data_IF_352340631860
#
_entry.id   IF_352340631860
#
_cell.length_a   1.000
_cell.length_b   1.000
_cell.length_c   1.000
_cell.angle_alpha   90.00
_cell.angle_beta   90.00
_cell.angle_gamma   90.00
#
_symmetry.space_group_name_H-M   'P 1'
#
loop_
_entity.id
_entity.type
_entity.pdbx_description
1 polymer ?
#
# COMPACT_ATOMS: atom_id res chain seq x y z
N UNK A 1 -11.34 14.28 -7.30
CA UNK A 1 -10.82 14.72 -8.33
C UNK A 1 -10.69 13.32 -8.98
N UNK A 2 -10.85 13.35 -10.40
CA UNK A 2 -10.63 11.94 -10.92
C UNK A 2 -9.03 11.44 -11.37
N UNK A 3 -8.40 10.62 -10.70
CA UNK A 3 -7.34 9.99 -10.95
C UNK A 3 -6.90 9.06 -11.57
N UNK A 4 -7.53 8.51 -12.15
CA UNK A 4 -7.82 7.50 -13.79
C UNK A 4 -7.36 8.09 -14.93
N UNK A 5 -7.46 9.33 -15.20
CA UNK A 5 -6.94 9.72 -16.49
C UNK A 5 -5.68 10.36 -16.11
N UNK A 6 -5.07 10.53 -15.07
CA UNK A 6 -4.02 10.65 -14.44
C UNK A 6 -2.79 9.65 -14.24
N UNK A 7 -3.41 8.44 -14.62
CA UNK A 7 -2.06 7.24 -14.40
C UNK A 7 -2.34 7.03 -16.00
N UNK A 8 -1.24 6.22 -16.38
CA UNK A 8 -1.20 5.64 -17.48
C UNK A 8 -1.37 4.29 -17.61
N UNK A 9 -0.21 3.52 -16.79
CA UNK A 9 -0.48 2.13 -16.29
C UNK A 9 -0.14 1.71 -15.17
N UNK A 10 -0.18 1.10 -14.41
CA UNK A 10 -0.07 0.83 -13.09
C UNK A 10 0.23 -1.03 -12.68
N UNK A 11 1.01 -0.97 -12.19
CA UNK A 11 1.38 -2.98 -11.59
C UNK A 11 1.12 -2.36 -9.92
N UNK A 12 0.04 -4.01 -9.35
CA UNK A 12 0.15 -3.95 -7.99
C UNK A 12 0.66 -5.21 -7.78
N UNK A 13 1.75 -5.92 -6.85
CA UNK A 13 1.64 -7.46 -5.99
C UNK A 13 1.52 -7.42 -4.45
N UNK A 14 1.66 -8.38 -4.34
CA UNK A 14 0.99 -8.89 -3.09
C UNK A 14 1.66 -9.84 -2.53
N UNK A 15 3.19 -10.16 -1.85
CA UNK A 15 4.17 -10.89 -1.80
C UNK A 15 4.20 -11.17 -0.02
N UNK A 16 3.90 -12.74 -0.23
CA UNK A 16 4.30 -12.77 1.33
C UNK A 16 5.72 -13.18 1.46
N UNK A 17 6.11 -12.69 2.32
CA UNK A 17 7.48 -12.32 2.70
C UNK A 17 7.98 -13.49 3.76
N UNK A 18 7.07 -13.56 4.37
CA UNK A 18 7.53 -14.61 5.84
C UNK A 18 5.82 -15.00 6.43
N UNK A 19 5.82 -15.56 7.14
CA UNK A 19 4.74 -16.36 7.66
C UNK A 19 3.86 -15.15 8.29
N UNK A 20 4.38 -14.34 8.67
CA UNK A 20 3.19 -12.84 9.64
C UNK A 20 3.21 -11.42 8.69
N UNK A 21 4.10 -11.70 7.58
CA UNK A 21 4.30 -10.54 6.60
C UNK A 21 4.05 -10.30 5.04
N UNK A 22 3.05 -9.39 4.58
CA UNK A 22 2.79 -9.31 3.39
C UNK A 22 3.50 -7.90 2.53
N UNK A 23 4.21 -8.14 1.61
CA UNK A 23 4.80 -7.05 1.33
C UNK A 23 3.85 -6.69 0.02
N UNK A 24 3.22 -5.45 0.40
CA UNK A 24 2.88 -4.73 -0.86
C UNK A 24 3.22 -3.60 -2.11
N UNK A 25 3.40 -4.15 -2.86
CA UNK A 25 4.54 -3.10 -4.02
C UNK A 25 2.83 -2.57 -4.55
N UNK A 26 3.41 -1.24 -5.21
CA UNK A 26 2.47 -0.38 -6.09
C UNK A 26 3.81 0.29 -6.79
N UNK A 27 3.01 -0.02 -8.14
CA UNK A 27 3.71 1.12 -9.20
C UNK A 27 2.79 1.68 -10.51
N UNK A 28 2.82 2.80 -10.67
CA UNK A 28 2.19 4.00 -11.31
C UNK A 28 2.98 4.72 -11.88
N UNK A 29 3.07 4.34 -13.47
CA UNK A 29 3.27 5.45 -14.12
C UNK A 29 2.47 6.65 -14.90
N UNK A 30 2.53 7.87 -14.51
CA UNK A 30 1.69 9.26 -14.22
C UNK A 30 1.95 9.90 -15.76
N UNK A 31 1.22 10.33 -16.73
CA UNK A 31 1.57 11.20 -17.80
C UNK A 31 1.92 12.44 -17.73
N UNK A 32 2.47 13.13 -16.49
CA UNK A 32 3.39 14.03 -16.30
C UNK A 32 4.04 14.05 -14.51
N UNK A 33 4.51 14.55 -14.90
CA UNK A 33 5.46 15.16 -12.59
C UNK A 33 4.59 15.63 -12.26
N UNK A 34 3.11 16.48 -12.51
CA UNK A 34 2.50 17.65 -11.56
C UNK A 34 1.46 16.13 -11.48
N UNK A 35 1.00 15.50 -12.59
CA UNK A 35 0.07 14.18 -12.11
C UNK A 35 0.58 13.33 -11.41
N UNK A 36 1.61 12.80 -11.15
CA UNK A 36 2.33 12.07 -10.15
C UNK A 36 2.19 12.48 -8.89
N UNK A 37 2.27 14.35 -8.57
CA UNK A 37 1.98 14.24 -7.22
C UNK A 37 1.04 14.47 -6.74
N UNK A 38 -0.24 14.58 -7.67
CA UNK A 38 -1.42 14.13 -6.99
C UNK A 38 -2.11 12.84 -6.50
N UNK A 39 -1.12 12.28 -7.74
CA UNK A 39 -1.20 10.34 -7.27
C UNK A 39 -0.76 10.21 -6.02
N UNK A 40 0.63 10.74 -5.66
CA UNK A 40 1.25 10.18 -4.48
C UNK A 40 0.89 10.66 -3.80
N UNK A 41 0.14 11.79 -3.55
CA UNK A 41 -0.36 12.52 -2.32
C UNK A 41 -2.24 11.68 -1.98
N UNK A 42 -2.83 10.91 -2.96
CA UNK A 42 -3.48 10.17 -2.71
C UNK A 42 -3.34 8.71 -2.48
N UNK A 43 -2.27 8.74 -2.77
CA UNK A 43 -1.20 6.68 -2.57
C UNK A 43 -1.20 7.09 -1.08
N UNK A 44 -0.59 8.19 -0.89
CA UNK A 44 -0.25 8.17 0.69
C UNK A 44 -1.50 8.12 1.85
N UNK A 45 -2.38 8.99 1.39
CA UNK A 45 -3.64 8.83 1.87
C UNK A 45 -4.71 7.99 2.14
N UNK A 46 -4.33 7.27 0.71
CA UNK A 46 -5.36 5.84 1.27
C UNK A 46 -4.88 4.62 1.72
N UNK A 47 -3.11 4.71 1.77
CA UNK A 47 -2.53 3.92 2.57
C UNK A 47 -2.60 4.12 3.91
N UNK A 48 -3.18 5.19 4.21
CA UNK A 48 -3.32 5.47 5.75
C UNK A 48 -4.29 5.73 6.35
N UNK A 49 -5.50 5.81 5.23
CA UNK A 49 -6.73 4.93 5.60
C UNK A 49 -7.09 4.11 5.93
N UNK A 50 -6.19 3.12 5.05
CA UNK A 50 -5.80 1.58 4.98
C UNK A 50 -5.44 0.58 6.13
N UNK A 51 -4.35 1.81 6.42
CA UNK A 51 -3.51 1.41 7.91
C UNK A 51 -4.55 1.43 8.95
N UNK A 52 -5.18 2.67 8.87
CA UNK A 52 -6.21 2.93 10.59
C UNK A 52 -7.47 1.93 10.68
N UNK A 53 -7.61 1.91 9.13
CA UNK A 53 -8.94 0.78 9.20
C UNK A 53 -8.55 -1.09 9.86
N UNK A 54 -7.02 -1.23 8.79
CA UNK A 54 -6.46 -2.67 9.29
C UNK A 54 -6.19 -2.47 10.78
N UNK A 55 -6.07 -1.50 11.15
CA UNK A 55 -5.63 -1.47 12.84
C UNK A 55 -6.86 -1.35 13.76
N UNK A 56 -7.91 -0.92 13.02
CA UNK A 56 -8.86 -0.79 13.87
C UNK A 56 -10.01 -2.00 13.98
N UNK A 57 -9.70 -2.52 12.91
CA UNK A 57 -10.67 -3.71 12.83
C UNK A 57 -10.05 -5.16 13.03
N UNK A 58 -8.83 -4.81 12.65
CA UNK A 58 -8.09 -6.09 12.77
C UNK A 58 -6.63 -6.01 13.62
N UNK A 59 -6.32 -5.06 14.38
CA UNK A 59 -5.17 -5.11 14.88
C UNK A 59 -3.89 -5.43 14.09
N UNK A 60 -3.77 -4.78 13.00
CA UNK A 60 -2.76 -5.35 11.70
C UNK A 60 -2.25 -4.32 11.56
N UNK A 61 -0.86 -3.98 11.25
CA UNK A 61 0.17 -2.57 11.23
C UNK A 61 0.38 -2.67 10.06
N UNK A 62 -0.05 -1.21 9.09
CA UNK A 62 0.48 -1.94 7.63
C UNK A 62 1.61 -0.45 7.37
N UNK A 63 2.82 -0.64 7.17
CA UNK A 63 3.67 0.68 7.42
C UNK A 63 5.00 0.25 6.45
N UNK A 64 5.39 1.50 5.53
CA UNK A 64 5.67 1.68 4.49
C UNK A 64 5.85 3.57 3.94
N UNK A 65 6.16 3.52 2.57
CA UNK A 65 6.28 4.65 2.23
C UNK A 65 5.73 4.78 0.77
N UNK A 66 5.55 5.65 -0.15
CA UNK A 66 5.28 6.11 -0.98
C UNK A 66 6.62 7.00 -1.28
N UNK A 67 6.79 6.76 -2.62
CA UNK A 67 8.28 7.86 -3.44
C UNK A 67 7.40 8.02 -4.53
N UNK A 68 7.91 9.08 -5.02
CA UNK A 68 8.25 9.37 -6.25
C UNK A 68 9.10 10.16 -7.33
N UNK A 69 9.18 9.43 -8.10
CA UNK A 69 10.33 9.72 -9.51
C UNK A 69 9.74 10.17 -10.87
N UNK A 70 10.29 11.35 -10.94
CA UNK A 70 9.61 12.07 -11.93
C UNK A 70 8.13 11.89 -12.25
N UNK A 71 7.64 11.32 -13.07
CA UNK A 71 6.35 10.77 -13.39
C UNK A 71 5.92 9.45 -12.87
N UNK A 72 6.83 8.63 -12.16
CA UNK A 72 6.41 7.15 -11.57
C UNK A 72 5.86 7.82 -10.20
N UNK A 73 5.28 6.86 -9.39
CA UNK A 73 4.82 6.90 -8.60
C UNK A 73 4.92 5.68 -7.62
N UNK A 74 5.87 4.96 -6.78
CA UNK A 74 6.37 3.83 -6.07
C UNK A 74 5.82 3.71 -4.56
N UNK A 75 4.72 2.79 -4.16
CA UNK A 75 4.58 2.24 -2.85
C UNK A 75 5.15 1.05 -2.15
N UNK A 76 5.42 1.11 -1.08
CA UNK A 76 6.06 -0.24 -0.95
C UNK A 76 5.47 -0.06 0.94
N UNK A 77 4.78 -1.28 0.86
CA UNK A 77 4.26 -1.16 2.51
C UNK A 77 3.94 -2.81 2.63
N UNK A 78 4.75 -3.16 4.08
CA UNK A 78 4.66 -4.19 4.58
C UNK A 78 3.05 -4.15 5.94
N UNK A 79 2.33 -5.22 5.49
CA UNK A 79 1.37 -5.65 6.28
C UNK A 79 1.72 -6.64 7.06
N UNK A 80 1.87 -6.26 8.60
CA UNK A 80 1.60 -7.56 9.87
C UNK A 80 0.93 -7.30 10.47
N UNK A 81 1.62 -8.34 11.82
CA UNK A 81 0.94 -7.88 13.16
C UNK A 81 -0.42 -9.23 12.95
N UNK A 82 -0.31 -9.91 11.84
CA UNK A 82 -1.43 -10.99 11.65
C UNK A 82 -1.16 -12.41 12.85
N UNK A 83 0.39 -12.55 13.69
CA UNK A 83 0.43 -13.65 13.91
C UNK A 83 -0.24 -14.37 15.38
N UNK A 84 -0.59 -13.13 15.70
CA UNK A 84 -1.16 -13.73 17.06
C UNK A 84 -2.45 -13.93 17.46
N UNK A 85 -3.15 -13.89 15.58
CA UNK A 85 -4.41 -13.84 15.52
C UNK A 85 -4.14 -15.67 14.83
N UNK A 86 -3.10 -16.05 13.71
CA UNK A 86 -3.05 -17.13 12.71
C UNK A 86 -2.90 -18.19 13.77
N UNK A 87 -2.37 -17.90 14.74
CA UNK A 87 -1.89 -18.86 15.93
C UNK A 87 -3.39 -19.08 16.43
N UNK A 88 -4.11 -18.29 17.07
CA UNK A 88 -4.88 -18.39 17.51
C UNK A 88 -6.38 -19.33 16.88
N UNK A 89 -6.67 -18.92 15.33
CA UNK A 89 -7.19 -19.73 14.21
C UNK A 89 -6.55 -21.19 13.89
N UNK A 90 -5.15 -21.27 14.52
CA UNK A 90 -4.60 -23.28 14.22
C UNK A 90 -4.66 -23.59 15.35
N UNK A 91 -5.19 -22.83 16.76
CA UNK A 91 -5.70 -24.14 18.25
C UNK A 91 -4.62 -23.76 18.91
N UNK A 92 -3.22 -22.85 18.59
CA UNK A 92 -2.43 -22.71 19.45
C UNK A 92 -2.75 -21.88 21.05
#
# INVERSE_FOLDING_TARGET
>A
MNLSSMVESGTFTADLVRDDALECALTLDCGNAAAAVDVENAVAAAADAVAGFLGSAYGFSLVGAVERRGSEVRAEHTLGGFEGRLRRALGG
#
